data_IF_411558130166
#
_entry.id   IF_411558130166
#
_cell.length_a   1.000
_cell.length_b   1.000
_cell.length_c   1.000
_cell.angle_alpha   90.00
_cell.angle_beta   90.00
_cell.angle_gamma   90.00
#
_symmetry.space_group_name_H-M   'P 1'
#
loop_
_entity.id
_entity.type
_entity.pdbx_description
1 polymer ?
#
# COMPACT_ATOMS: atom_id res chain seq x y z
N UNK A 1 -18.17 -11.28 1.98
CA UNK A 1 -18.13 -10.25 0.84
C UNK A 1 -16.58 -9.99 0.75
N UNK A 2 -15.67 -10.36 -0.70
CA UNK A 2 -14.22 -9.50 -0.92
C UNK A 2 -14.45 -8.42 -1.41
N UNK A 3 -14.08 -7.37 -0.18
CA UNK A 3 -14.08 -6.27 -0.79
C UNK A 3 -12.93 -6.04 -1.73
N UNK A 4 -13.16 -5.71 -2.91
CA UNK A 4 -11.85 -5.61 -3.95
C UNK A 4 -11.52 -4.02 -4.35
N UNK A 5 -10.28 -3.58 -3.31
CA UNK A 5 -9.60 -1.88 -3.66
C UNK A 5 -9.12 -1.52 -4.75
N UNK A 6 -8.79 -0.82 -5.88
CA UNK A 6 -8.13 -0.60 -6.45
C UNK A 6 -7.40 0.61 -6.19
N UNK A 7 -6.09 1.09 -6.22
CA UNK A 7 -5.48 2.15 -6.43
C UNK A 7 -4.69 2.51 -6.90
N UNK A 8 -4.86 3.10 -7.99
CA UNK A 8 -3.61 3.99 -8.87
C UNK A 8 -2.60 4.84 -8.18
N UNK A 9 -1.37 4.46 -8.32
CA UNK A 9 -0.54 5.03 -7.78
C UNK A 9 0.80 5.83 -8.83
N UNK A 10 1.29 6.32 -8.54
CA UNK A 10 2.59 6.63 -9.50
C UNK A 10 3.94 6.06 -8.47
N UNK A 11 4.49 5.03 -9.08
CA UNK A 11 6.15 4.64 -9.00
C UNK A 11 7.33 5.62 -8.61
N UNK A 12 8.18 5.16 -8.17
CA UNK A 12 9.34 6.24 -8.09
C UNK A 12 10.01 6.87 -9.24
N UNK A 13 9.69 6.18 -10.48
CA UNK A 13 10.21 5.84 -11.76
C UNK A 13 9.51 6.57 -12.41
N UNK A 14 7.99 7.27 -11.92
CA UNK A 14 7.15 8.10 -12.44
C UNK A 14 6.09 7.09 -13.12
N UNK A 15 6.02 6.13 -13.44
CA UNK A 15 5.31 5.02 -13.97
C UNK A 15 3.85 5.05 -12.93
N UNK A 16 2.88 5.15 -13.85
CA UNK A 16 1.49 4.90 -13.67
C UNK A 16 1.64 2.95 -13.00
N UNK A 17 0.74 2.65 -11.33
CA UNK A 17 0.94 1.19 -11.18
C UNK A 17 -0.54 1.17 -10.52
N UNK A 18 -1.11 0.01 -10.64
CA UNK A 18 -2.34 0.19 -9.68
C UNK A 18 -1.94 -1.19 -8.60
N UNK A 19 -2.29 -0.50 -7.45
CA UNK A 19 -2.31 -1.53 -6.36
C UNK A 19 -3.64 -2.39 -5.64
N UNK A 20 -3.63 -3.44 -6.19
CA UNK A 20 -5.27 -3.81 -5.65
C UNK A 20 -4.92 -4.63 -4.36
N UNK A 21 -6.01 -4.53 -3.68
CA UNK A 21 -6.08 -5.18 -2.46
C UNK A 21 -7.53 -6.03 -2.27
N UNK A 22 -7.55 -7.83 -2.08
CA UNK A 22 -8.90 -8.36 -1.79
C UNK A 22 -8.63 -8.77 -0.06
N UNK A 23 -9.64 -8.66 0.34
CA UNK A 23 -9.79 -9.91 1.81
C UNK A 23 -10.06 -10.96 1.39
N UNK A 24 -10.36 -11.99 1.87
CA UNK A 24 -11.04 -12.76 2.17
C UNK A 24 -10.92 -13.35 4.05
N UNK A 25 -11.28 -14.83 4.09
CA UNK A 25 -11.72 -14.94 5.46
C UNK A 25 -10.45 -15.24 6.35
N UNK A 26 -9.67 -15.46 5.86
CA UNK A 26 -7.89 -15.85 6.52
C UNK A 26 -7.05 -15.51 5.88
N UNK A 27 -6.81 -14.26 4.68
CA UNK A 27 -6.08 -13.68 4.00
C UNK A 27 -6.09 -12.29 3.00
N UNK A 28 -5.32 -11.80 2.88
CA UNK A 28 -5.50 -10.98 2.27
C UNK A 28 -4.23 -10.69 0.41
N UNK A 29 -5.07 -10.66 -0.39
CA UNK A 29 -4.50 -10.98 -2.01
C UNK A 29 -3.81 -8.85 -1.82
N UNK A 30 -2.53 -9.23 -2.07
CA UNK A 30 -2.41 -8.28 -2.97
C UNK A 30 -1.44 -7.76 -4.24
N UNK A 31 -1.80 -6.85 -4.72
CA UNK A 31 -0.60 -6.97 -6.35
C UNK A 31 -0.69 -5.48 -6.54
N UNK A 32 0.70 -5.24 -6.91
CA UNK A 32 1.07 -4.31 -6.97
C UNK A 32 1.85 -4.31 -8.49
N UNK A 33 1.15 -3.61 -9.64
CA UNK A 33 1.83 -4.00 -10.81
C UNK A 33 1.32 -5.47 -10.87
N UNK A 34 2.77 -5.78 -11.86
CA UNK A 34 2.60 -7.07 -12.20
C UNK A 34 2.77 -8.04 -11.11
N UNK A 35 3.44 -8.17 -9.73
CA UNK A 35 3.42 -8.35 -8.89
C UNK A 35 2.49 -8.87 -7.68
N UNK A 36 2.03 -10.03 -7.46
CA UNK A 36 1.14 -10.81 -6.78
C UNK A 36 1.49 -11.22 -5.57
N UNK A 37 0.72 -11.40 -4.34
CA UNK A 37 1.28 -11.96 -3.11
C UNK A 37 0.01 -12.50 -2.64
N UNK A 38 -0.03 -13.49 -1.58
CA UNK A 38 -0.82 -13.69 -1.04
C UNK A 38 -0.56 -13.82 0.75
N UNK A 39 -1.12 -12.78 1.57
CA UNK A 39 -0.79 -12.65 2.61
C UNK A 39 -1.57 -13.47 3.80
N UNK A 40 -1.59 -14.04 4.77
CA UNK A 40 -2.17 -14.02 6.00
C UNK A 40 -1.95 -12.75 6.89
N UNK A 41 -3.19 -12.63 7.70
CA UNK A 41 -3.35 -11.70 8.55
C UNK A 41 -2.00 -10.99 9.32
N UNK A 42 -1.75 -11.59 9.73
CA UNK A 42 -0.31 -11.53 10.34
C UNK A 42 1.00 -10.62 9.92
N UNK A 43 1.09 -11.07 8.23
CA UNK A 43 1.70 -10.65 7.30
C UNK A 43 1.03 -9.29 6.90
N UNK A 44 0.00 -9.29 6.32
CA UNK A 44 -1.05 -7.94 6.27
C UNK A 44 -1.06 -7.01 6.85
N UNK A 45 -1.75 -7.94 8.28
CA UNK A 45 -1.09 -6.08 9.50
C UNK A 45 0.39 -5.95 9.17
N UNK A 46 1.36 -6.65 9.54
CA UNK A 46 3.01 -6.08 9.71
C UNK A 46 2.83 -4.74 8.40
N UNK A 47 2.04 -5.57 7.06
CA UNK A 47 2.79 -4.52 6.01
C UNK A 47 1.96 -3.37 6.09
N UNK A 48 0.53 -3.50 6.33
CA UNK A 48 -0.57 -2.02 6.82
C UNK A 48 0.70 -1.20 7.84
N UNK A 49 1.09 -1.57 9.02
CA UNK A 49 1.71 -0.58 10.29
C UNK A 49 2.85 -0.10 9.42
N UNK A 50 4.04 -0.89 8.75
CA UNK A 50 5.17 -0.58 7.86
C UNK A 50 4.77 0.94 6.76
N UNK A 51 3.63 0.49 6.12
CA UNK A 51 3.12 1.26 5.20
C UNK A 51 2.37 2.86 5.73
N UNK A 52 1.95 2.51 7.02
CA UNK A 52 1.23 3.32 7.93
C UNK A 52 2.77 4.45 8.32
N UNK A 53 4.07 3.64 8.63
CA UNK A 53 4.57 4.33 9.25
C UNK A 53 5.93 5.30 8.16
N UNK A 54 5.76 4.46 6.60
CA UNK A 54 6.39 5.65 5.34
C UNK A 54 5.88 6.74 5.21
N UNK A 55 4.03 6.63 5.04
CA UNK A 55 2.94 7.31 4.71
C UNK A 55 3.49 9.06 6.02
N UNK A 56 3.35 8.02 6.58
CA UNK A 56 3.57 9.22 8.00
C UNK A 56 4.81 10.10 7.61
N UNK A 57 6.23 9.29 7.71
CA UNK A 57 7.41 9.95 7.15
C UNK A 57 7.69 11.13 6.21
N UNK A 58 6.64 10.81 5.00
CA UNK A 58 6.93 11.69 3.80
C UNK A 58 5.71 12.80 4.21
N UNK A 59 4.64 12.65 4.90
CA UNK A 59 4.04 13.76 4.83
C UNK A 59 4.62 14.77 5.97
N UNK A 60 5.75 14.26 6.93
CA UNK A 60 6.20 15.02 8.09
C UNK A 60 7.09 15.55 6.92
N UNK A 61 7.99 15.17 6.17
CA UNK A 61 8.74 15.74 5.38
C UNK A 61 8.33 17.35 4.27
N UNK A 62 7.09 16.75 3.79
CA UNK A 62 6.05 17.39 2.86
C UNK A 62 6.09 18.75 3.83
N UNK A 63 5.56 18.67 4.96
CA UNK A 63 5.50 19.51 5.48
C UNK A 63 6.39 20.36 5.97
N UNK A 64 7.52 20.13 6.64
CA UNK A 64 8.62 20.87 6.86
C UNK A 64 8.77 22.03 4.89
N UNK A 65 9.27 20.63 4.16
CA UNK A 65 9.10 21.35 2.71
C UNK A 65 8.72 22.39 2.22
N UNK A 66 7.54 22.98 3.02
CA UNK A 66 6.16 23.75 2.69
C UNK A 66 6.92 25.37 3.27
N UNK A 67 7.66 24.68 4.82
CA UNK A 67 7.60 25.99 5.91
C UNK A 67 9.41 26.64 5.35
N UNK A 68 9.89 26.31 4.67
CA UNK A 68 11.01 26.26 3.90
C UNK A 68 11.21 27.11 2.62
#
# INVERSE_FOLDING_TARGET
MNDLRTVSCRDRTAQERDVVVSHTSTAVWLRVGPEERLLDETQAQALYLALGVQIAAVQTARREAVRS
#
